data_IF_680089100980
#
_entry.id   IF_680089100980
#
_cell.length_a   1.000
_cell.length_b   1.000
_cell.length_c   1.000
_cell.angle_alpha   90.00
_cell.angle_beta   90.00
_cell.angle_gamma   90.00
#
_symmetry.space_group_name_H-M   'P 1'
#
loop_
_entity.id
_entity.type
_entity.pdbx_description
1 polymer ?
#
# COMPACT_ATOMS: atom_id res chain seq x y z
N UNK A 1 23.29 16.10 -13.72
CA UNK A 1 23.20 14.59 -13.59
C UNK A 1 21.71 13.75 -14.56
N UNK A 2 21.42 12.56 -14.69
CA UNK A 2 20.81 11.97 -15.42
C UNK A 2 19.21 12.67 -14.67
N UNK A 3 18.45 12.18 -15.43
CA UNK A 3 16.91 12.53 -14.85
C UNK A 3 16.48 11.29 -13.85
N UNK A 4 16.78 11.50 -12.34
CA UNK A 4 16.20 9.83 -11.83
C UNK A 4 15.01 9.85 -11.57
N UNK A 5 13.82 10.85 -11.90
CA UNK A 5 12.24 10.82 -11.33
C UNK A 5 11.78 11.73 -13.51
N UNK A 6 10.92 10.78 -13.69
CA UNK A 6 10.14 11.07 -14.74
C UNK A 6 8.47 11.43 -14.26
N UNK A 7 7.97 12.43 -14.82
CA UNK A 7 6.60 12.76 -14.69
C UNK A 7 5.66 12.62 -15.33
N UNK A 8 4.40 12.29 -15.37
CA UNK A 8 3.53 13.01 -16.62
C UNK A 8 1.96 13.77 -15.70
N UNK A 9 1.98 14.36 -15.93
CA UNK A 9 0.68 15.12 -15.42
C UNK A 9 -0.23 14.30 -16.06
N UNK A 10 -1.55 13.97 -15.44
CA UNK A 10 -2.89 13.18 -15.54
C UNK A 10 -3.82 14.35 -16.41
N UNK A 11 -3.69 14.31 -17.56
CA UNK A 11 -4.91 14.71 -18.32
C UNK A 11 -6.39 14.71 -18.28
N UNK A 12 -6.65 13.13 -17.25
CA UNK A 12 -8.04 12.73 -17.06
C UNK A 12 -8.15 13.46 -15.78
N UNK A 13 -7.92 13.76 -15.12
CA UNK A 13 -7.96 14.21 -13.68
C UNK A 13 -9.49 15.14 -13.74
N UNK A 14 -10.16 14.86 -13.31
CA UNK A 14 -11.74 15.37 -12.68
C UNK A 14 -12.28 15.15 -11.66
N UNK A 15 -12.45 16.59 -11.15
CA UNK A 15 -12.88 16.70 -9.85
C UNK A 15 -14.39 16.15 -9.33
N UNK A 16 -15.01 15.89 -10.57
CA UNK A 16 -16.13 15.78 -10.37
C UNK A 16 -16.18 14.60 -9.12
N UNK A 17 -17.21 14.19 -8.33
CA UNK A 17 -17.45 12.89 -7.33
C UNK A 17 -18.45 11.76 -8.08
N UNK A 18 -17.46 11.07 -8.24
CA UNK A 18 -17.55 9.55 -9.05
C UNK A 18 -18.49 8.89 -7.72
N UNK A 19 -19.54 8.85 -7.93
CA UNK A 19 -20.51 7.94 -6.97
C UNK A 19 -20.34 6.36 -7.25
N UNK A 20 -20.03 6.03 -8.78
CA UNK A 20 -20.53 4.97 -9.07
C UNK A 20 -18.83 4.04 -8.28
N UNK A 21 -17.24 4.39 -8.44
CA UNK A 21 -16.80 4.44 -7.97
C UNK A 21 -16.45 4.33 -6.14
N UNK A 22 -16.96 5.55 -5.66
CA UNK A 22 -16.43 6.05 -4.46
C UNK A 22 -18.02 5.71 -3.48
N UNK A 23 -18.86 5.12 -3.73
CA UNK A 23 -19.75 4.46 -3.05
C UNK A 23 -19.00 2.93 -2.40
N UNK A 24 -18.34 2.40 -2.79
CA UNK A 24 -17.76 1.36 -1.65
C UNK A 24 -16.76 1.94 -1.44
N UNK A 25 -16.31 3.06 -1.01
CA UNK A 25 -15.75 3.55 0.06
C UNK A 25 -16.65 4.80 1.07
N UNK A 26 -17.80 4.85 0.99
CA UNK A 26 -18.88 5.63 2.07
C UNK A 26 -18.12 5.65 3.15
N UNK A 27 -18.51 7.18 4.10
CA UNK A 27 -18.21 6.65 5.56
C UNK A 27 -18.64 5.79 5.79
N UNK A 28 -19.77 5.45 5.67
CA UNK A 28 -20.20 4.28 6.51
C UNK A 28 -19.66 3.18 6.12
N UNK A 29 -19.20 2.37 5.06
CA UNK A 29 -18.23 1.55 4.81
C UNK A 29 -16.90 1.53 5.42
N UNK A 30 -16.01 2.95 5.59
CA UNK A 30 -14.92 2.86 6.54
C UNK A 30 -14.95 2.76 7.70
N UNK A 31 -15.99 2.92 8.46
CA UNK A 31 -16.49 3.01 9.70
C UNK A 31 -16.86 1.57 10.18
N UNK A 32 -17.38 0.69 9.13
CA UNK A 32 -17.29 -0.37 9.72
C UNK A 32 -16.27 -1.36 9.26
N UNK A 33 -15.23 -0.66 8.43
CA UNK A 33 -13.95 -1.87 8.19
C UNK A 33 -13.58 -1.63 8.85
N UNK A 34 -13.26 0.10 9.61
CA UNK A 34 -12.37 0.63 11.05
C UNK A 34 -12.90 -0.10 12.17
N UNK A 35 -14.47 -0.44 12.75
CA UNK A 35 -14.91 -1.08 13.69
C UNK A 35 -14.51 -2.21 13.79
N UNK A 36 -14.25 -3.15 12.53
CA UNK A 36 -14.46 -4.67 12.76
C UNK A 36 -12.63 -4.85 12.99
N UNK A 37 -11.97 -3.97 12.69
CA UNK A 37 -10.43 -4.10 12.47
C UNK A 37 -9.89 -4.05 14.32
N UNK A 38 -10.49 -2.65 14.44
CA UNK A 38 -10.50 -2.56 16.30
C UNK A 38 -10.66 -3.99 17.12
N UNK A 39 -11.59 -4.24 16.38
CA UNK A 39 -12.47 -6.15 16.99
C UNK A 39 -11.30 -6.93 17.50
N UNK A 40 -10.15 -6.64 16.80
CA UNK A 40 -8.88 -7.41 17.12
C UNK A 40 -7.78 -6.73 17.96
N UNK A 41 -7.69 -7.97 19.25
CA UNK A 41 -6.80 -7.37 20.39
C UNK A 41 -5.40 -6.66 19.98
N UNK A 42 -5.15 -7.59 18.73
CA UNK A 42 -3.58 -7.13 18.01
C UNK A 42 -3.46 -6.29 17.32
N UNK A 43 -4.84 -5.36 17.38
CA UNK A 43 -5.27 -3.88 16.49
C UNK A 43 -4.36 -3.27 16.96
N UNK A 44 -3.18 -1.71 16.21
CA UNK A 44 -2.46 -1.01 17.10
C UNK A 44 -2.96 0.06 16.09
N UNK A 45 -3.03 1.74 16.25
CA UNK A 45 -3.59 2.60 15.81
C UNK A 45 -1.77 2.88 15.64
N UNK A 46 -1.10 3.14 14.58
CA UNK A 46 -0.16 3.38 14.17
C UNK A 46 0.69 4.79 14.15
N UNK A 47 2.00 4.98 14.39
CA UNK A 47 1.93 6.78 14.81
C UNK A 47 2.10 7.38 13.07
N UNK A 48 1.26 8.71 13.70
CA UNK A 48 0.96 10.02 12.98
C UNK A 48 2.77 10.84 13.03
N UNK A 49 3.31 11.11 12.24
CA UNK A 49 4.64 11.45 13.04
C UNK A 49 4.65 13.24 12.00
N UNK A 50 4.94 14.07 12.84
CA UNK A 50 5.46 15.38 11.95
C UNK A 50 6.80 15.55 11.49
N UNK A 51 7.35 15.95 10.88
CA UNK A 51 8.87 16.29 10.42
C UNK A 51 9.04 17.80 10.17
N UNK A 52 8.55 18.33 11.22
CA UNK A 52 8.92 19.64 11.08
C UNK A 52 10.20 19.84 10.36
N UNK A 53 11.30 19.47 11.54
CA UNK A 53 12.34 20.15 10.63
C UNK A 53 12.99 19.79 9.24
N UNK A 54 12.27 18.55 8.95
CA UNK A 54 12.24 18.36 7.72
C UNK A 54 11.41 19.12 6.60
N UNK A 55 10.31 20.10 6.84
CA UNK A 55 9.66 20.26 6.66
C UNK A 55 9.89 22.18 6.68
N UNK A 56 10.81 22.45 7.47
CA UNK A 56 11.47 23.89 7.66
C UNK A 56 13.13 23.77 6.29
N UNK A 57 13.33 22.66 6.68
CA UNK A 57 14.72 22.89 5.74
C UNK A 57 13.89 22.40 4.02
N UNK A 58 13.14 21.98 3.84
CA UNK A 58 12.76 21.94 2.60
C UNK A 58 11.83 23.02 2.13
N UNK A 59 11.78 23.61 2.63
CA UNK A 59 10.26 25.30 2.76
C UNK A 59 9.22 24.66 2.01
N UNK A 60 8.40 24.28 3.46
CA UNK A 60 7.00 23.72 2.75
C UNK A 60 6.71 23.97 4.82
N UNK A 61 5.11 24.01 4.80
CA UNK A 61 4.62 24.08 5.75
C UNK A 61 4.17 23.09 6.97
N UNK A 62 4.39 21.50 6.15
CA UNK A 62 4.24 20.61 6.96
C UNK A 62 4.48 19.26 6.41
N UNK A 63 5.47 18.49 6.75
CA UNK A 63 5.79 17.38 6.17
C UNK A 63 4.98 16.01 7.47
N UNK A 64 3.83 15.26 6.93
CA UNK A 64 3.72 14.42 7.64
C UNK A 64 4.40 13.01 6.97
N UNK A 65 4.46 12.03 7.72
CA UNK A 65 4.36 10.37 8.18
C UNK A 65 3.57 9.74 8.32
N UNK A 66 3.06 9.14 7.65
CA UNK A 66 1.80 7.59 8.74
C UNK A 66 3.18 6.45 8.83
N UNK A 67 3.27 5.77 9.81
CA UNK A 67 4.23 4.83 10.18
C UNK A 67 3.78 3.60 10.15
N UNK A 68 3.50 3.13 9.00
CA UNK A 68 2.72 1.42 9.15
C UNK A 68 3.49 0.19 9.48
N UNK A 69 4.94 0.60 9.61
CA UNK A 69 6.16 -0.04 10.10
C UNK A 69 5.56 -0.61 11.83
N UNK A 70 5.16 -0.05 12.10
CA UNK A 70 4.23 -0.90 13.53
C UNK A 70 2.63 -1.54 14.00
N UNK A 71 2.33 -1.79 12.58
CA UNK A 71 1.16 -2.40 12.30
C UNK A 71 1.21 -4.12 12.69
N UNK A 72 0.00 -3.95 13.46
CA UNK A 72 -0.06 -5.86 13.79
C UNK A 72 1.42 -5.85 14.92
N UNK A 73 2.59 -5.42 14.38
CA UNK A 73 4.23 -6.01 14.93
C UNK A 73 4.39 -6.75 13.87
N UNK A 74 3.71 -6.66 12.25
CA UNK A 74 3.99 -7.20 11.18
C UNK A 74 4.89 -6.41 10.30
N UNK A 75 5.24 -5.36 10.21
CA UNK A 75 6.04 -3.92 10.04
C UNK A 75 6.01 -4.05 8.84
N UNK A 76 4.40 -3.61 8.25
CA UNK A 76 4.11 -3.54 7.05
C UNK A 76 2.21 -3.18 7.16
N UNK A 77 1.90 -2.96 6.47
CA UNK A 77 -0.07 -2.25 6.66
C UNK A 77 -0.76 -3.25 5.53
N UNK A 78 -0.20 -4.41 5.29
CA UNK A 78 -1.19 -4.80 4.38
C UNK A 78 -2.33 -6.14 4.81
N UNK A 79 -1.42 -6.24 6.34
CA UNK A 79 -2.40 -7.28 7.07
C UNK A 79 -3.72 -6.55 7.04
N UNK A 80 -3.85 -5.39 7.12
CA UNK A 80 -5.18 -4.63 7.11
C UNK A 80 -5.99 -5.08 6.10
N UNK A 81 -6.09 -4.93 4.86
CA UNK A 81 -6.83 -5.86 3.73
C UNK A 81 -6.64 -7.01 3.74
N UNK A 82 -5.52 -8.15 4.22
CA UNK A 82 -6.05 -9.55 4.42
C UNK A 82 -6.92 -9.82 5.56
N UNK A 83 -6.67 -8.92 6.47
CA UNK A 83 -7.93 -9.17 7.63
C UNK A 83 -9.28 -9.23 7.52
N UNK A 84 -9.44 -8.21 6.95
CA UNK A 84 -11.03 -7.66 6.54
C UNK A 84 -11.53 -8.13 5.45
N UNK A 85 -10.61 -8.63 4.33
CA UNK A 85 -11.24 -9.78 3.29
C UNK A 85 -11.65 -10.98 3.57
N UNK A 86 -10.50 -11.72 4.41
CA UNK A 86 -10.76 -12.93 5.24
C UNK A 86 -11.85 -13.02 6.21
N UNK A 87 -12.02 -11.91 7.05
CA UNK A 87 -12.94 -11.66 7.60
C UNK A 87 -14.09 -11.09 7.10
N UNK A 88 -14.68 -11.15 6.38
CA UNK A 88 -15.68 -10.19 5.55
C UNK A 88 -16.23 -12.17 4.47
N UNK A 89 -15.37 -12.32 4.28
CA UNK A 89 -15.02 -13.76 3.54
C UNK A 89 -16.01 -14.89 4.68
N UNK A 90 -15.66 -14.82 5.56
CA UNK A 90 -15.64 -15.92 6.66
C UNK A 90 -17.26 -15.04 7.17
N UNK A 91 -17.68 -13.57 7.56
CA UNK A 91 -19.24 -13.42 7.72
C UNK A 91 -19.88 -13.83 6.81
N UNK A 92 -19.68 -13.93 5.45
CA UNK A 92 -20.65 -14.11 4.36
C UNK A 92 -20.97 -15.28 4.44
N UNK A 93 -19.69 -16.19 4.76
CA UNK A 93 -20.28 -17.88 4.92
C UNK A 93 -21.62 -18.46 5.93
N UNK A 94 -21.50 -17.19 7.12
CA UNK A 94 -22.25 -17.63 8.21
C UNK A 94 -23.26 -16.62 7.58
N UNK A 95 -23.73 -15.93 6.94
CA UNK A 95 -25.14 -14.92 6.36
C UNK A 95 -24.94 -13.55 6.54
N UNK A 96 -23.60 -13.38 7.56
CA UNK A 96 -23.50 -12.18 8.43
C UNK A 96 -23.37 -10.67 7.37
N UNK A 97 -23.49 -9.96 7.77
CA UNK A 97 -22.80 -8.01 7.65
C UNK A 97 -21.17 -8.57 8.47
N UNK A 98 -20.08 -7.87 7.67
CA UNK A 98 -19.15 -7.40 8.78
C UNK A 98 -19.16 -6.83 9.96
N UNK A 99 -20.13 -5.95 10.11
CA UNK A 99 -20.89 -5.44 11.15
C UNK A 99 -21.48 -5.86 12.40
N UNK A 100 -21.63 -7.22 12.01
CA UNK A 100 -22.52 -8.46 13.25
C UNK A 100 -21.57 -9.25 13.73
N UNK A 101 -20.29 -8.99 13.16
CA UNK A 101 -19.33 -10.16 14.16
C UNK A 101 -18.01 -9.37 14.30
N UNK A 102 -17.31 -9.88 15.17
CA UNK A 102 -15.31 -9.64 16.02
C UNK A 102 -14.83 -10.11 15.27
N UNK A 103 -13.46 -9.96 15.38
CA UNK A 103 -12.49 -10.55 14.96
C UNK A 103 -12.54 -12.12 16.23
N UNK A 104 -12.71 -11.76 17.71
CA UNK A 104 -12.59 -12.93 18.06
C UNK A 104 -14.16 -13.80 18.23
N UNK A 105 -15.13 -13.42 17.88
CA UNK A 105 -16.31 -14.31 17.36
C UNK A 105 -15.53 -15.27 15.77
N UNK A 106 -15.38 -14.29 15.07
CA UNK A 106 -14.68 -15.39 13.50
C UNK A 106 -13.55 -16.18 13.95
N UNK A 107 -12.87 -16.08 15.22
CA UNK A 107 -11.79 -17.20 15.30
C UNK A 107 -12.59 -18.38 16.58
N UNK A 108 -13.41 -18.11 17.06
CA UNK A 108 -13.84 -19.09 18.25
C UNK A 108 -14.12 -20.66 17.31
N UNK A 109 -14.64 -21.76 18.09
CA UNK A 109 -14.79 -23.01 17.79
C UNK A 109 -15.99 -23.44 17.08
N UNK A 110 -17.23 -22.54 17.69
CA UNK A 110 -18.62 -22.36 17.16
C UNK A 110 -18.25 -22.30 15.61
N UNK A 111 -17.53 -21.32 15.29
CA UNK A 111 -17.75 -20.58 13.84
C UNK A 111 -16.91 -21.66 12.85
N UNK A 112 -15.77 -22.11 13.45
CA UNK A 112 -15.28 -23.28 12.97
C UNK A 112 -15.29 -24.78 12.66
N UNK A 113 -16.50 -25.16 13.27
CA UNK A 113 -17.65 -25.99 13.67
C UNK A 113 -18.73 -25.68 12.35
N UNK A 114 -18.80 -24.41 11.99
CA UNK A 114 -19.89 -24.24 11.10
C UNK A 114 -19.11 -24.42 9.32
N UNK A 115 -18.26 -23.88 9.58
CA UNK A 115 -18.19 -23.55 8.05
C UNK A 115 -16.46 -24.44 7.60
N UNK A 116 -15.84 -25.24 8.85
CA UNK A 116 -14.88 -26.00 8.55
C UNK A 116 -13.74 -25.33 8.57
N UNK A 117 -12.64 -26.11 7.84
CA UNK A 117 -11.54 -25.58 7.62
C UNK A 117 -11.25 -25.17 6.31
N UNK A 118 -10.65 -23.72 6.02
CA UNK A 118 -10.87 -23.10 4.70
C UNK A 118 -9.50 -22.96 4.42
N UNK A 119 -9.01 -23.01 3.06
CA UNK A 119 -7.30 -22.91 2.56
C UNK A 119 -7.81 -21.53 2.13
N UNK A 120 -7.00 -20.37 2.22
CA UNK A 120 -6.13 -19.22 1.42
C UNK A 120 -5.55 -19.37 0.59
N UNK A 121 -5.78 -18.95 -0.42
CA UNK A 121 -4.36 -19.22 -1.23
C UNK A 121 -3.72 -17.60 -1.98
N UNK A 122 -2.79 -17.36 -2.25
CA UNK A 122 -1.64 -15.75 -2.73
C UNK A 122 -1.17 -16.53 -2.91
N UNK A 123 -0.26 -15.57 -3.99
CA UNK A 123 0.71 -14.72 -4.45
C UNK A 123 1.63 -13.51 -4.03
N UNK A 124 2.45 -13.40 -3.35
CA UNK A 124 3.18 -12.29 -3.12
C UNK A 124 4.27 -12.49 -3.15
N UNK A 125 4.91 -10.71 -2.98
CA UNK A 125 6.28 -10.44 -2.92
C UNK A 125 7.04 -10.35 -1.77
N UNK A 126 6.20 -10.70 -0.26
CA UNK A 126 6.15 -10.08 0.60
C UNK A 126 5.28 -10.16 1.72
N UNK A 127 4.72 -9.11 1.61
CA UNK A 127 3.93 -7.98 2.60
C UNK A 127 2.46 -8.54 2.64
N UNK A 128 1.50 -9.09 1.40
CA UNK A 128 0.52 -9.44 1.40
C UNK A 128 0.62 -10.94 2.20
N UNK A 129 1.07 -11.91 1.20
CA UNK A 129 1.28 -13.08 1.34
C UNK A 129 1.22 -12.89 3.21
N UNK A 130 1.71 -12.18 3.68
CA UNK A 130 2.29 -12.06 5.02
C UNK A 130 0.88 -11.57 6.02
N UNK A 131 0.61 -10.63 5.74
CA UNK A 131 -0.77 -10.33 5.64
C UNK A 131 -2.02 -11.52 5.75
N UNK A 132 -1.90 -12.33 4.65
CA UNK A 132 -2.81 -13.01 4.59
C UNK A 132 -2.35 -14.43 5.50
N UNK A 133 -1.43 -14.79 5.39
CA UNK A 133 -1.06 -16.16 6.15
C UNK A 133 -1.41 -15.72 8.23
N UNK A 134 -0.83 -14.41 8.44
CA UNK A 134 -1.26 -14.20 9.21
C UNK A 134 -2.78 -14.35 9.63
N UNK A 135 -3.40 -13.81 9.10
CA UNK A 135 -5.09 -13.54 9.24
C UNK A 135 -5.38 -14.87 9.54
N UNK A 136 -5.12 -15.64 8.49
CA UNK A 136 -5.58 -17.15 8.47
C UNK A 136 -5.43 -17.93 9.81
N UNK A 137 -3.94 -17.62 10.48
CA UNK A 137 -3.72 -18.40 11.28
C UNK A 137 -4.21 -17.78 12.66
N UNK A 138 -4.76 -16.88 12.79
CA UNK A 138 -5.23 -15.67 13.73
C UNK A 138 -7.00 -16.05 13.62
N UNK A 139 -7.34 -17.03 12.39
CA UNK A 139 -9.26 -17.27 12.80
C UNK A 139 -8.84 -18.60 12.48
N UNK A 140 -7.75 -19.37 12.88
CA UNK A 140 -7.67 -21.43 12.91
C UNK A 140 -7.95 -21.52 11.52
N UNK A 141 -7.50 -21.10 10.44
CA UNK A 141 -7.71 -21.41 8.68
C UNK A 141 -6.27 -21.69 8.06
N UNK A 142 -5.84 -22.24 7.04
CA UNK A 142 -5.15 -22.60 6.28
C UNK A 142 -4.41 -21.52 5.55
N UNK A 143 -3.45 -21.06 5.79
CA UNK A 143 -2.77 -20.44 4.16
C UNK A 143 -1.95 -21.04 3.14
N UNK A 144 -2.04 -20.96 2.08
CA UNK A 144 -0.52 -21.55 0.91
C UNK A 144 -0.43 -20.31 0.23
N UNK A 145 0.71 -20.10 0.14
CA UNK A 145 1.35 -18.64 -0.12
C UNK A 145 2.44 -18.80 -0.84
N UNK A 146 2.09 -18.66 -1.97
CA UNK A 146 3.42 -18.80 -3.48
C UNK A 146 3.77 -17.33 -3.61
N UNK A 147 5.57 -17.20 -3.61
CA UNK A 147 6.33 -16.36 -4.54
C UNK A 147 7.16 -16.62 -5.53
N UNK A 148 7.55 -15.46 -5.84
CA UNK A 148 8.09 -15.34 -7.62
C UNK A 148 9.10 -15.61 -7.27
N UNK A 149 9.91 -16.04 -8.43
CA UNK A 149 11.39 -16.23 -8.49
C UNK A 149 11.97 -14.68 -7.84
N UNK A 150 13.34 -14.81 -7.33
CA UNK A 150 13.99 -14.38 -6.74
C UNK A 150 13.69 -13.58 -5.59
N UNK A 151 12.65 -13.43 -4.78
CA UNK A 151 12.19 -13.45 -3.55
C UNK A 151 12.79 -13.24 -2.58
N UNK A 152 13.01 -12.77 -1.99
CA UNK A 152 14.03 -13.14 -0.49
C UNK A 152 13.85 -14.21 0.65
N UNK A 153 14.62 -15.36 1.14
CA UNK A 153 14.44 -15.97 1.74
C UNK A 153 14.08 -15.36 2.93
N UNK A 154 14.40 -14.64 3.64
CA UNK A 154 13.69 -13.89 5.01
C UNK A 154 12.66 -13.66 4.68
N UNK A 155 11.83 -13.16 3.90
CA UNK A 155 10.55 -13.11 3.50
C UNK A 155 10.08 -14.67 3.59
N UNK A 156 10.41 -15.80 3.06
CA UNK A 156 9.88 -16.72 2.94
C UNK A 156 9.77 -17.65 4.18
N UNK A 157 10.85 -17.42 4.98
CA UNK A 157 10.78 -17.80 6.18
C UNK A 157 9.69 -16.97 7.43
N UNK A 158 10.00 -15.76 6.93
CA UNK A 158 8.28 -14.97 7.57
C UNK A 158 7.30 -15.49 7.62
N UNK A 159 6.74 -16.01 6.56
CA UNK A 159 5.36 -16.57 5.88
C UNK A 159 5.22 -17.99 6.48
N UNK A 160 6.42 -18.54 6.61
CA UNK A 160 6.47 -19.90 7.05
C UNK A 160 6.29 -20.06 8.45
N UNK A 161 7.02 -18.70 9.35
CA UNK A 161 6.57 -18.70 10.56
C UNK A 161 5.33 -18.33 11.42
N UNK A 162 4.30 -17.61 10.01
CA UNK A 162 3.03 -17.52 10.33
C UNK A 162 2.51 -18.74 9.77
N UNK A 163 2.63 -19.88 9.97
CA UNK A 163 2.20 -21.27 9.72
C UNK A 163 1.83 -21.64 8.40
N UNK A 164 2.04 -20.67 7.17
CA UNK A 164 1.11 -20.87 6.04
C UNK A 164 2.59 -22.03 4.97
N UNK A 165 1.64 -22.79 4.40
CA UNK A 165 2.45 -23.40 3.34
C UNK A 165 3.21 -22.38 2.38
N UNK A 166 4.34 -22.33 2.28
CA UNK A 166 4.95 -21.12 1.50
C UNK A 166 6.14 -21.85 0.91
N UNK A 167 6.22 -21.05 -0.97
CA UNK A 167 7.21 -21.75 -1.53
C UNK A 167 7.79 -20.38 -2.90
N UNK A 168 9.21 -20.32 -3.13
CA UNK A 168 9.03 -19.74 -4.20
C UNK A 168 9.24 -20.35 -5.30
N UNK A 169 8.48 -19.91 -6.18
CA UNK A 169 8.31 -20.39 -7.78
C UNK A 169 9.88 -20.18 -8.48
N UNK A 170 9.64 -20.75 -9.54
CA UNK A 170 10.49 -20.69 -10.72
C UNK A 170 10.15 -19.07 -12.16
N UNK A 171 9.11 -19.04 -11.33
CA UNK A 171 8.40 -17.71 -12.31
C UNK A 171 8.48 -16.51 -12.28
N UNK A 172 7.76 -15.50 -12.69
CA UNK A 172 7.70 -14.05 -12.09
C UNK A 172 6.59 -13.91 -11.43
N UNK A 173 5.94 -12.74 -11.02
CA UNK A 173 5.00 -12.64 -10.07
C UNK A 173 3.91 -12.80 -10.77
N UNK A 174 3.34 -12.11 -12.06
CA UNK A 174 2.25 -12.29 -12.76
C UNK A 174 1.75 -13.66 -13.14
N UNK A 175 2.76 -14.45 -13.15
CA UNK A 175 3.06 -15.99 -13.81
C UNK A 175 2.57 -16.89 -12.40
N UNK A 176 3.00 -16.42 -11.47
CA UNK A 176 2.76 -16.99 -9.67
C UNK A 176 1.39 -16.91 -9.56
N UNK A 177 1.15 -15.71 -9.81
CA UNK A 177 -0.76 -15.40 -9.86
C UNK A 177 -1.34 -16.45 -10.70
N UNK A 178 -1.30 -16.56 -11.79
CA UNK A 178 -1.93 -17.82 -12.45
C UNK A 178 -1.64 -19.37 -12.10
N UNK A 179 -0.67 -19.22 -11.31
CA UNK A 179 -0.38 -20.48 -10.79
C UNK A 179 -1.54 -20.66 -9.76
N UNK A 180 -1.36 -19.71 -8.67
CA UNK A 180 -2.35 -19.59 -7.73
C UNK A 180 -4.01 -19.72 -7.70
N UNK A 181 -4.22 -18.90 -9.05
CA UNK A 181 -5.81 -18.75 -9.42
C UNK A 181 -5.58 -20.64 -9.91
N UNK A 182 -5.32 -21.02 -10.53
CA UNK A 182 -5.16 -22.10 -11.07
C UNK A 182 -5.13 -23.32 -10.10
N UNK A 183 -4.64 -23.15 -9.39
CA UNK A 183 -4.27 -24.34 -7.64
C UNK A 183 -5.60 -23.91 -6.76
N UNK A 184 -6.03 -22.37 -7.07
CA UNK A 184 -7.57 -22.16 -6.25
C UNK A 184 -8.79 -23.14 -7.28
N UNK A 185 -9.01 -22.90 -8.11
CA UNK A 185 -9.92 -23.80 -9.14
C UNK A 185 -10.11 -25.24 -8.34
N UNK A 186 -8.86 -25.83 -9.01
CA UNK A 186 -8.38 -27.47 -8.77
C UNK A 186 -8.74 -27.76 -7.21
N UNK A 187 -8.52 -27.18 -6.30
CA UNK A 187 -8.47 -27.31 -4.82
C UNK A 187 -9.94 -27.27 -3.79
N UNK A 188 -10.47 -26.30 -4.73
CA UNK A 188 -11.75 -25.28 -4.07
C UNK A 188 -10.87 -24.58 -3.05
N UNK A 189 -9.51 -23.89 -3.07
CA UNK A 189 -9.16 -22.56 -2.18
C UNK A 189 -9.33 -21.30 -2.32
N UNK A 190 -9.87 -20.82 -1.68
CA UNK A 190 -9.95 -19.52 -1.60
C UNK A 190 -9.09 -18.54 -2.12
N UNK A 191 -9.19 -17.69 -3.40
CA UNK A 191 -8.09 -17.09 -3.68
C UNK A 191 -7.82 -15.54 -3.06
N UNK A 192 -7.09 -15.10 -2.29
CA UNK A 192 -6.75 -13.77 -1.41
C UNK A 192 -5.55 -12.94 -2.69
N UNK A 193 -5.93 -12.22 -3.16
CA UNK A 193 -5.12 -11.31 -4.20
C UNK A 193 -5.32 -10.08 -3.90
N UNK A 194 -4.34 -9.15 -3.62
CA UNK A 194 -4.53 -7.66 -3.94
C UNK A 194 -4.64 -6.95 -4.82
N UNK A 195 -5.13 -7.71 -6.34
CA UNK A 195 -5.16 -7.35 -7.60
C UNK A 195 -6.25 -8.17 -8.00
N UNK A 196 -7.47 -7.01 -8.81
CA UNK A 196 -8.30 -7.15 -9.46
C UNK A 196 -8.45 -7.64 -10.88
N UNK A 197 -9.24 -8.30 -11.71
CA UNK A 197 -9.30 -8.72 -12.58
C UNK A 197 -10.52 -8.99 -13.48
N UNK A 198 -11.30 -9.44 -14.76
CA UNK A 198 -12.45 -9.73 -14.97
C UNK A 198 -12.94 -10.90 -14.03
N UNK A 199 -13.90 -11.12 -13.33
CA UNK A 199 -14.64 -12.26 -12.78
C UNK A 199 -13.70 -11.96 -11.62
N UNK A 200 -12.83 -11.39 -10.88
CA UNK A 200 -12.07 -11.72 -9.87
C UNK A 200 -12.42 -9.92 -8.98
N UNK A 201 -12.98 -9.37 -8.42
CA UNK A 201 -13.06 -8.29 -8.42
C UNK A 201 -13.64 -8.04 -6.49
N UNK A 202 -14.59 -8.79 -5.92
CA UNK A 202 -15.10 -8.58 -4.58
C UNK A 202 -14.13 -8.54 -3.49
N UNK A 203 -12.75 -9.61 -3.44
CA UNK A 203 -12.13 -9.97 -2.67
C UNK A 203 -10.77 -8.85 -2.57
N UNK A 204 -10.64 -7.97 -3.59
CA UNK A 204 -9.31 -7.09 -4.16
C UNK A 204 -10.19 -5.61 -3.48
N UNK A 205 -11.73 -5.79 -3.82
CA UNK A 205 -12.36 -4.53 -3.29
C UNK A 205 -12.54 -4.17 -1.64
N UNK A 206 -12.93 -5.44 -1.05
CA UNK A 206 -12.56 -5.81 0.13
C UNK A 206 -10.98 -5.69 0.55
N UNK A 207 -9.98 -5.64 0.15
CA UNK A 207 -8.55 -5.68 0.21
C UNK A 207 -8.47 -4.26 0.54
N UNK A 208 -8.49 -3.18 -0.84
CA UNK A 208 -8.49 -1.76 -0.59
C UNK A 208 -9.25 -1.00 0.60
N UNK A 209 -10.50 -1.81 0.45
CA UNK A 209 -11.78 -1.24 1.51
C UNK A 209 -10.59 -1.25 3.12
N UNK A 210 -10.06 -2.33 3.47
CA UNK A 210 -9.55 -3.00 4.57
C UNK A 210 -8.15 -1.83 4.63
N UNK A 211 -7.70 -1.03 3.71
CA UNK A 211 -6.58 0.32 4.04
C UNK A 211 -7.51 1.25 4.06
N UNK A 212 -8.55 1.69 3.79
CA UNK A 212 -8.98 2.86 4.50
C UNK A 212 -9.04 2.94 5.63
N UNK A 213 -8.89 1.52 6.53
CA UNK A 213 -8.54 2.58 8.04
C UNK A 213 -7.00 3.27 8.62
N UNK A 214 -6.16 3.21 7.54
CA UNK A 214 -5.06 3.72 7.65
C UNK A 214 -5.57 5.78 7.33
N UNK A 215 -6.30 5.90 6.96
CA UNK A 215 -6.92 7.28 6.53
C UNK A 215 -7.86 7.43 7.47
N UNK A 216 -8.74 6.72 7.97
CA UNK A 216 -9.62 6.69 9.61
C UNK A 216 -8.65 7.57 10.24
N UNK A 217 -7.53 6.89 10.47
CA UNK A 217 -6.51 7.24 11.65
C UNK A 217 -6.00 8.44 11.56
N UNK A 218 -5.38 8.77 10.35
CA UNK A 218 -5.56 9.57 9.91
C UNK A 218 -6.06 11.14 9.96
N UNK A 219 -7.10 10.86 9.64
CA UNK A 219 -8.27 12.15 10.05
C UNK A 219 -8.48 12.13 11.96
N UNK A 220 -8.21 11.11 12.14
CA UNK A 220 -8.39 11.31 14.00
C UNK A 220 -7.34 11.90 14.62
N UNK A 221 -6.03 11.78 14.11
CA UNK A 221 -5.12 12.36 14.25
C UNK A 221 -5.26 13.52 14.04
N UNK A 222 -5.32 14.01 12.88
CA UNK A 222 -5.38 15.80 12.58
C UNK A 222 -6.05 16.21 13.48
N UNK A 223 -7.17 15.47 13.92
CA UNK A 223 -8.11 16.25 14.62
C UNK A 223 -7.55 16.43 15.91
N UNK A 224 -6.88 15.21 16.50
CA UNK A 224 -6.48 15.65 17.77
C UNK A 224 -5.37 16.26 18.27
N UNK A 225 -4.57 16.79 17.62
CA UNK A 225 -3.10 17.41 16.88
C UNK A 225 -3.71 18.61 16.42
N UNK A 226 -4.91 19.19 16.52
CA UNK A 226 -5.72 20.20 15.82
C UNK A 226 -4.70 20.79 14.54
N UNK A 227 -4.69 20.15 13.51
CA UNK A 227 -3.27 20.46 12.34
C UNK A 227 -4.77 20.11 11.13
N UNK A 228 -4.23 21.32 10.03
CA UNK A 228 -5.44 21.16 9.09
C UNK A 228 -4.61 19.66 7.84
N UNK A 229 -6.06 19.62 7.38
CA UNK A 229 -5.64 18.20 6.66
C UNK A 229 -4.73 18.58 5.17
N UNK A 230 -4.10 17.88 4.60
CA UNK A 230 -2.63 17.88 3.74
C UNK A 230 -3.17 18.67 2.05
N UNK A 231 -2.49 19.15 1.56
CA UNK A 231 -2.65 19.66 0.63
C UNK A 231 -1.74 18.83 -0.62
N UNK A 232 -0.73 17.72 -0.17
CA UNK A 232 -0.33 17.10 -0.90
C UNK A 232 -0.36 15.42 -0.64
N UNK A 233 -0.95 14.55 -1.20
CA UNK A 233 -0.65 13.56 -0.34
C UNK A 233 -0.16 12.59 -1.33
N UNK A 234 1.22 12.20 -1.40
CA UNK A 234 2.04 11.36 -1.98
C UNK A 234 2.02 9.84 -1.60
N UNK A 235 1.57 9.02 -2.78
CA UNK A 235 1.44 7.43 -2.68
C UNK A 235 1.90 6.62 -3.24
N UNK A 236 2.70 5.55 -3.36
CA UNK A 236 3.19 4.57 -3.69
C UNK A 236 2.47 3.55 -4.28
N UNK A 237 2.59 3.20 -5.73
CA UNK A 237 1.61 2.44 -6.46
C UNK A 237 2.73 0.93 -6.93
N UNK A 238 1.92 -0.55 -6.77
CA UNK A 238 2.45 -1.48 -7.43
C UNK A 238 0.81 -1.47 -8.21
N UNK A 239 0.07 -2.61 -7.85
CA UNK A 239 -0.96 -2.99 -8.72
C UNK A 239 -1.78 -1.35 -8.66
N UNK A 240 -1.64 -0.64 -7.13
CA UNK A 240 -2.20 0.62 -7.03
C UNK A 240 -3.62 0.40 -6.28
N UNK A 241 -4.34 -0.83 -5.41
CA UNK A 241 -4.85 -0.92 -4.55
C UNK A 241 -4.68 -0.22 -3.67
N UNK A 242 -3.01 -0.01 -2.83
CA UNK A 242 -3.52 0.67 -1.50
C UNK A 242 -3.50 2.26 -2.28
N UNK A 243 -2.98 2.50 -2.91
CA UNK A 243 -3.03 4.05 -3.63
C UNK A 243 -4.66 4.49 -4.10
N UNK A 244 -5.25 3.54 -4.38
CA UNK A 244 -6.96 3.90 -4.99
C UNK A 244 -7.46 3.75 -3.43
N UNK A 245 -7.13 2.97 -2.48
CA UNK A 245 -8.04 2.98 -1.47
C UNK A 245 -7.74 3.80 -0.48
N UNK A 246 -6.48 4.64 -0.32
CA UNK A 246 -6.08 6.05 0.36
C UNK A 246 -7.07 7.13 -0.36
N UNK A 247 -6.74 7.12 -2.02
CA UNK A 247 -7.22 8.32 -2.18
C UNK A 247 -8.77 8.36 -2.43
N UNK A 248 -9.34 7.29 -2.58
CA UNK A 248 -10.80 7.38 -2.69
C UNK A 248 -11.53 7.26 -1.07
N UNK A 249 -10.69 7.15 -0.02
CA UNK A 249 -10.78 7.03 1.30
C UNK A 249 -10.74 9.01 1.70
N UNK A 250 -9.63 9.49 1.31
CA UNK A 250 -9.36 11.32 1.25
C UNK A 250 -10.69 11.51 0.92
N UNK A 251 -10.60 11.45 -0.68
CA UNK A 251 -12.01 12.07 -1.50
C UNK A 251 -13.15 12.13 -0.33
N UNK A 252 -14.18 10.48 0.16
CA UNK A 252 -14.93 10.56 0.61
C UNK A 252 -15.08 11.16 2.52
N UNK A 253 -13.62 12.06 2.81
CA UNK A 253 -13.59 12.66 3.90
C UNK A 253 -13.61 14.15 3.69
N UNK A 254 -13.13 14.31 3.00
CA UNK A 254 -12.77 15.74 2.79
C UNK A 254 -12.88 16.52 1.59
N UNK A 255 -13.66 15.50 0.25
CA UNK A 255 -14.33 16.14 -1.17
C UNK A 255 -12.98 16.39 -1.74
N UNK A 256 -13.54 16.22 -3.55
CA UNK A 256 -12.28 16.23 -4.12
C UNK A 256 -10.97 17.14 -4.45
N UNK A 257 -11.64 18.66 -3.66
CA UNK A 257 -11.09 20.06 -4.76
C UNK A 257 -9.92 20.31 -3.14
N UNK A 258 -9.86 19.53 -1.91
CA UNK A 258 -8.95 20.34 -0.87
C UNK A 258 -7.50 19.46 -1.38
N UNK A 259 -7.50 17.91 -1.71
CA UNK A 259 -6.30 17.54 -2.33
C UNK A 259 -5.84 17.39 -2.96
N UNK A 260 -4.07 17.34 -3.43
CA UNK A 260 -3.90 16.51 -4.99
C UNK A 260 -3.03 15.16 -4.50
N UNK A 261 -3.43 14.35 -5.37
CA UNK A 261 -2.72 13.14 -5.03
C UNK A 261 -1.55 12.75 -6.04
N UNK A 262 -0.98 12.57 -5.37
CA UNK A 262 0.62 11.88 -6.45
C UNK A 262 1.00 10.44 -6.29
N UNK A 263 0.89 9.60 -7.26
CA UNK A 263 1.13 7.97 -7.45
C UNK A 263 2.94 8.15 -7.81
N UNK A 264 3.36 7.30 -6.99
CA UNK A 264 4.85 7.09 -7.42
C UNK A 264 5.00 5.47 -7.73
N UNK A 265 5.88 5.20 -8.42
CA UNK A 265 6.33 3.95 -8.90
C UNK A 265 7.92 3.88 -9.25
N UNK A 266 8.07 2.72 -8.94
CA UNK A 266 9.93 2.23 -9.20
C UNK A 266 9.72 2.14 -10.91
N UNK A 267 11.07 2.65 -11.22
CA UNK A 267 10.67 3.28 -12.93
C UNK A 267 10.69 1.76 -13.56
N UNK A 268 11.44 0.81 -12.94
CA UNK A 268 11.03 -0.62 -13.64
C UNK A 268 10.06 -1.40 -13.53
N UNK A 269 8.89 -0.71 -12.93
CA UNK A 269 7.43 -1.71 -12.81
C UNK A 269 6.45 -0.33 -12.40
N UNK A 270 6.70 0.71 -13.35
CA UNK A 270 6.07 2.52 -13.70
C UNK A 270 4.64 1.91 -14.72
N UNK A 271 3.86 0.77 -14.38
CA UNK A 271 2.57 0.89 -14.97
C UNK A 271 1.65 1.99 -14.92
N UNK A 272 1.26 2.36 -13.91
CA UNK A 272 0.88 3.45 -14.14
C UNK A 272 1.26 5.05 -14.73
N UNK A 273 2.97 5.37 -14.84
CA UNK A 273 3.26 6.04 -15.22
C UNK A 273 3.08 5.92 -16.71
N UNK A 274 3.39 4.63 -17.09
CA UNK A 274 3.03 4.40 -18.57
C UNK A 274 1.42 4.63 -19.21
N UNK A 275 0.76 4.14 -18.61
CA UNK A 275 -0.36 4.39 -18.96
C UNK A 275 -0.86 5.70 -19.21
N UNK A 276 -0.38 6.69 -18.26
CA UNK A 276 0.02 8.07 -18.78
C UNK A 276 0.62 8.68 -19.67
N UNK A 277 1.73 8.30 -19.59
CA UNK A 277 2.69 8.77 -20.37
C UNK A 277 2.56 8.32 -21.97
N UNK A 278 1.89 7.13 -22.40
CA UNK A 278 2.41 6.81 -23.64
C UNK A 278 1.06 6.34 -24.13
N UNK A 279 -0.16 5.93 -23.51
CA UNK A 279 -1.36 5.32 -23.92
C UNK A 279 -2.68 6.00 -23.41
N UNK A 280 -2.93 7.06 -23.64
CA UNK A 280 -4.15 8.07 -24.07
C UNK A 280 -4.70 8.12 -22.69
N UNK A 281 -4.33 7.40 -21.10
CA UNK A 281 -4.73 7.30 -20.24
C UNK A 281 -5.46 5.31 -19.94
N UNK A 282 -5.10 4.59 -21.27
CA UNK A 282 -5.63 3.15 -21.13
C UNK A 282 -4.46 2.21 -20.08
N UNK A 283 -4.65 1.45 -19.90
CA UNK A 283 -3.63 0.55 -19.00
C UNK A 283 -2.72 -0.23 -19.59
N UNK A 284 -1.18 0.12 -19.17
CA UNK A 284 -0.43 -0.30 -19.85
C UNK A 284 0.87 -1.42 -18.94
N UNK A 285 0.61 -2.41 -19.14
CA UNK A 285 1.27 -3.33 -18.14
C UNK A 285 2.95 -2.88 -18.86
N UNK A 286 3.38 -3.67 -17.36
CA UNK A 286 5.05 -3.09 -17.58
C UNK A 286 5.47 -4.84 -17.92
N UNK A 287 6.38 -5.22 -18.80
CA UNK A 287 6.89 -6.79 -18.93
C UNK A 287 8.70 -7.16 -18.90
N UNK A 288 8.76 -8.13 -18.51
CA UNK A 288 10.42 -8.64 -18.49
C UNK A 288 10.54 -8.43 -17.28
N UNK A 289 12.02 -8.57 -16.85
CA UNK A 289 12.64 -8.44 -15.92
C UNK A 289 12.42 -7.23 -14.62
N UNK A 290 11.42 -6.65 -14.24
CA UNK A 290 10.69 -5.69 -13.08
C UNK A 290 11.84 -5.73 -12.20
N UNK A 291 13.16 -5.47 -11.88
CA UNK A 291 14.45 -6.04 -11.05
C UNK A 291 14.45 -4.15 -10.32
N UNK A 292 13.47 -4.27 -9.64
CA UNK A 292 13.59 -2.92 -8.38
C UNK A 292 14.06 -3.17 -7.24
N UNK A 293 14.53 -2.72 -6.26
CA UNK A 293 14.52 -2.37 -4.76
C UNK A 293 13.58 -2.01 -4.16
N UNK A 294 12.55 -2.11 -4.81
CA UNK A 294 11.64 -1.47 -4.31
C UNK A 294 10.06 -2.91 -4.74
N UNK A 295 10.57 -3.54 -3.61
CA UNK A 295 9.91 -5.36 -3.99
C UNK A 295 8.11 -5.24 -4.18
N UNK A 296 7.90 -4.67 -2.83
CA UNK A 296 6.29 -4.12 -2.81
C UNK A 296 5.52 -3.43 -3.93
N UNK A 297 6.31 -2.63 -4.39
CA UNK A 297 6.01 -2.21 -6.07
C UNK A 297 6.28 -3.11 -7.27
N UNK A 298 7.04 -3.98 -7.16
CA UNK A 298 7.33 -4.15 -8.73
C UNK A 298 6.27 -5.70 -8.98
N UNK A 299 5.18 -4.73 -9.29
CA UNK A 299 4.06 -5.31 -10.21
C UNK A 299 3.84 -4.79 -11.61
N UNK A 300 3.83 -5.70 -12.75
CA UNK A 300 3.41 -5.69 -14.36
C UNK A 300 1.74 -4.86 -14.46
N UNK A 301 0.46 -5.50 -14.04
CA UNK A 301 -0.48 -5.17 -14.60
C UNK A 301 -1.29 -4.10 -13.83
N UNK A 302 -1.90 -2.99 -13.52
CA UNK A 302 -2.84 -2.46 -13.35
C UNK A 302 -3.67 -2.80 -12.67
N UNK A 303 -3.92 -2.71 -11.35
CA UNK A 303 -5.72 -3.48 -10.84
C UNK A 303 -6.36 -2.37 -11.60
N UNK A 304 -7.61 -3.22 -12.43
CA UNK A 304 -8.52 -3.15 -12.64
C UNK A 304 -9.56 -1.77 -12.35
N UNK A 305 -9.81 -1.86 -11.03
CA UNK A 305 -10.48 -1.02 -10.07
C UNK A 305 -9.76 0.43 -9.56
N UNK A 306 -8.54 0.26 -9.28
CA UNK A 306 -7.72 0.83 -8.99
C UNK A 306 -7.43 1.55 -9.93
N UNK A 307 -7.43 1.11 -11.01
CA UNK A 307 -7.39 2.19 -12.33
C UNK A 307 -7.94 3.05 -12.46
N UNK A 308 -9.24 2.60 -12.28
CA UNK A 308 -10.33 3.39 -12.79
C UNK A 308 -10.52 4.96 -11.44
N UNK A 309 -9.97 4.56 -10.49
CA UNK A 309 -10.14 5.60 -9.16
C UNK A 309 -8.95 6.51 -9.82
N UNK A 310 -7.68 6.10 -9.55
CA UNK A 310 -6.14 6.78 -9.57
C UNK A 310 -6.36 7.83 -10.99
N UNK A 311 -7.20 7.54 -12.27
CA UNK A 311 -7.18 7.72 -13.50
C UNK A 311 -7.93 9.12 -13.12
N UNK A 312 -8.88 9.13 -12.47
CA UNK A 312 -9.60 10.15 -12.41
C UNK A 312 -9.28 11.27 -11.16
N UNK A 313 -8.32 10.91 -9.96
CA UNK A 313 -8.08 11.81 -9.38
C UNK A 313 -6.73 12.03 -8.59
N UNK A 314 -6.13 11.15 -9.73
CA UNK A 314 -4.29 11.46 -9.35
C UNK A 314 -3.95 12.69 -9.83
N UNK A 315 -3.51 13.51 -9.84
CA UNK A 315 -2.41 14.86 -10.91
C UNK A 315 -1.36 14.19 -11.47
N UNK A 316 -1.02 13.89 -11.10
CA UNK A 316 0.74 13.58 -11.50
C UNK A 316 0.87 11.78 -10.90
N UNK A 317 1.44 11.08 -12.02
CA UNK A 317 2.21 9.79 -12.07
C UNK A 317 3.84 10.27 -12.30
N UNK A 318 4.49 9.56 -11.08
CA UNK A 318 5.86 9.28 -11.33
C UNK A 318 6.64 8.13 -10.93
N UNK A 319 7.65 8.22 -12.05
CA UNK A 319 8.32 6.93 -12.29
C UNK A 319 10.12 7.38 -11.65
N UNK A 320 10.71 6.46 -10.49
CA UNK A 320 11.37 7.11 -9.70
C UNK A 320 12.34 5.46 -9.83
N UNK A 321 13.95 5.86 -10.32
CA UNK A 321 15.35 5.40 -10.05
C UNK A 321 15.00 4.73 -8.69
N UNK A 322 15.90 3.67 -7.99
CA UNK A 322 15.73 3.23 -6.88
C UNK A 322 16.51 3.75 -5.63
N UNK A 323 17.80 4.56 -6.34
CA UNK A 323 18.26 5.93 -5.66
C UNK A 323 17.47 6.83 -4.80
N UNK A 324 16.16 6.97 -5.38
CA UNK A 324 15.21 7.67 -4.51
C UNK A 324 14.64 7.12 -3.67
N UNK A 325 13.96 5.93 -3.69
CA UNK A 325 13.78 4.97 -2.44
C UNK A 325 14.47 5.04 -1.28
N UNK A 326 16.34 4.88 -2.13
CA UNK A 326 17.42 4.85 -0.99
C UNK A 326 17.81 6.22 -0.42
N UNK A 327 17.20 6.94 -0.63
CA UNK A 327 17.49 8.42 -0.23
C UNK A 327 16.63 8.47 0.95
N UNK A 328 15.42 8.40 0.37
CA UNK A 328 14.51 8.71 1.54
C UNK A 328 14.20 7.77 2.92
N UNK A 329 14.59 6.13 2.64
CA UNK A 329 15.48 5.68 3.85
C UNK A 329 16.00 5.93 4.41
N UNK A 330 17.06 6.82 3.76
CA UNK A 330 18.47 7.23 4.69
C UNK A 330 17.97 8.14 5.44
N UNK A 331 16.94 9.22 5.19
CA UNK A 331 16.41 10.44 5.53
C UNK A 331 15.56 10.61 6.50
N UNK A 332 14.89 9.40 6.49
CA UNK A 332 13.89 8.85 7.84
C UNK A 332 14.54 7.82 8.71
N UNK A 333 15.83 7.52 8.30
CA UNK A 333 16.41 6.64 9.09
C UNK A 333 17.14 7.56 10.02
N UNK A 334 17.81 8.34 9.84
CA UNK A 334 19.08 9.54 10.02
C UNK A 334 18.43 11.36 10.02
N UNK A 335 17.29 11.09 11.08
CA UNK A 335 16.38 12.45 11.06
C UNK A 335 16.97 13.54 10.97
N UNK A 336 16.66 14.62 10.86
CA UNK A 336 16.99 16.30 10.88
C UNK A 336 16.74 16.55 12.23
N UNK A 337 17.65 17.42 13.70
CA UNK A 337 17.63 17.52 14.50
C UNK A 337 16.69 16.81 15.86
N UNK A 338 15.20 17.50 15.82
CA UNK A 338 14.58 16.71 16.84
C UNK A 338 13.61 15.90 16.14
N UNK A 339 13.24 15.86 15.22
CA UNK A 339 11.96 15.06 14.08
C UNK A 339 12.82 13.43 14.75
N UNK A 340 11.55 12.87 14.61
CA UNK A 340 11.54 11.08 14.62
C UNK A 340 12.27 10.52 13.95
N UNK A 341 13.00 9.21 14.07
CA UNK A 341 13.50 8.30 13.84
C UNK A 341 12.75 7.31 13.09
N UNK A 342 12.46 7.15 11.79
CA UNK A 342 11.23 5.98 11.37
C UNK A 342 11.95 5.09 10.41
N UNK A 343 12.20 4.33 10.70
CA UNK A 343 12.21 2.71 10.05
C UNK A 343 11.54 2.26 9.07
N UNK A 344 12.06 3.00 7.96
CA UNK A 344 11.30 2.79 6.35
C UNK A 344 12.34 1.73 5.57
N UNK A 345 11.49 0.62 5.17
CA UNK A 345 11.65 0.12 3.73
C UNK A 345 12.20 0.55 2.41
N UNK A 346 12.48 0.41 1.45
CA UNK A 346 12.16 0.54 0.09
C UNK A 346 11.52 0.79 -0.24
N UNK A 347 9.90 0.16 -0.46
CA UNK A 347 8.79 1.05 -0.66
C UNK A 347 8.24 1.73 -0.09
N UNK A 348 8.54 1.91 1.33
CA UNK A 348 8.03 2.45 2.45
C UNK A 348 8.41 3.88 2.50
N UNK A 349 10.08 4.00 1.35
CA UNK A 349 10.23 5.56 1.83
C UNK A 349 10.03 6.63 0.35
N UNK A 350 9.71 5.95 -0.50
CA UNK A 350 10.01 6.57 -1.84
C UNK A 350 9.00 7.40 -1.78
N UNK A 351 7.87 7.86 -1.53
CA UNK A 351 7.32 8.76 -1.51
C UNK A 351 7.93 9.93 -0.95
N UNK A 352 8.72 9.61 0.11
CA UNK A 352 9.52 10.71 0.93
C UNK A 352 11.03 11.40 0.20
N UNK A 353 11.35 9.91 -0.81
CA UNK A 353 12.64 10.12 -1.02
C UNK A 353 12.28 11.35 -2.11
N UNK A 354 11.19 10.70 -2.87
CA UNK A 354 10.72 11.66 -4.08
C UNK A 354 10.32 13.39 -3.68
N UNK A 355 9.64 13.94 -2.62
CA UNK A 355 9.42 15.32 -2.07
C UNK A 355 10.41 15.67 -1.75
N UNK A 356 11.67 15.51 -1.22
CA UNK A 356 13.06 15.60 -0.85
C UNK A 356 13.70 15.84 -2.26
N UNK A 357 13.73 15.43 -3.07
CA UNK A 357 14.28 14.95 -4.93
C UNK A 357 13.62 15.89 -5.90
N UNK A 358 12.46 16.16 -5.55
CA UNK A 358 11.33 17.42 -5.97
C UNK A 358 11.76 18.98 -5.44
N UNK A 359 11.66 19.00 -4.43
CA UNK A 359 12.43 20.41 -3.67
C UNK A 359 14.18 20.84 -3.95
N UNK A 360 14.81 19.75 -3.68
CA UNK A 360 16.32 20.22 -3.68
C UNK A 360 16.92 20.17 -5.21
N UNK A 361 16.22 19.12 -6.39
CA UNK A 361 17.10 18.37 -7.74
C UNK A 361 16.21 18.94 -8.78
N UNK A 362 15.22 19.25 -8.59
CA UNK A 362 14.09 19.28 -9.52
C UNK A 362 12.88 20.33 -9.21
N UNK A 363 13.65 21.34 -8.70
CA UNK A 363 12.48 22.45 -8.45
C UNK A 363 11.43 23.20 -9.53
N UNK A 364 11.86 23.02 -10.63
CA UNK A 364 10.76 22.86 -11.62
C UNK A 364 9.80 22.32 -11.75
N UNK A 365 9.59 20.58 -11.19
CA UNK A 365 8.60 20.32 -11.06
C UNK A 365 8.06 20.17 -10.05
N UNK A 366 8.41 20.02 -8.54
CA UNK A 366 7.95 20.71 -7.42
C UNK A 366 7.03 22.21 -7.87
N UNK A 367 7.51 23.06 -8.33
CA UNK A 367 6.64 24.71 -8.71
C UNK A 367 5.15 23.88 -9.43
N UNK A 368 5.25 23.14 -10.37
CA UNK A 368 4.52 22.85 -11.37
C UNK A 368 3.05 21.84 -10.46
N UNK A 369 3.23 21.37 -9.46
CA UNK A 369 2.47 21.09 -8.79
C UNK A 369 2.17 21.84 -7.41
N UNK A 370 2.80 23.07 -6.80
CA UNK A 370 2.06 23.84 -6.08
C UNK A 370 3.00 23.48 -4.47
N UNK A 371 4.33 22.57 -4.70
CA UNK A 371 5.13 22.30 -3.57
C UNK A 371 5.85 23.53 -2.90
N UNK A 372 5.24 24.37 -2.16
CA UNK A 372 5.81 25.63 -1.86
C UNK A 372 5.50 25.90 -0.71
N UNK A 373 5.82 27.01 0.28
CA UNK A 373 5.89 27.25 1.68
C UNK A 373 4.27 26.93 2.43
N UNK A 374 3.07 26.72 1.52
CA UNK A 374 2.25 26.45 2.19
C UNK A 374 1.48 25.03 1.82
N UNK A 375 2.41 24.62 1.35
CA UNK A 375 2.53 22.83 0.93
C UNK A 375 2.26 21.73 2.32
N UNK A 376 1.24 21.47 2.84
CA UNK A 376 1.25 20.88 4.08
C UNK A 376 1.00 18.96 3.24
N UNK A 377 2.67 18.44 3.53
CA UNK A 377 2.68 16.92 2.61
C UNK A 377 2.51 15.72 3.47
N UNK A 378 1.56 14.87 2.82
CA UNK A 378 1.31 13.63 3.93
C UNK A 378 2.23 12.59 2.95
N UNK A 379 3.04 11.66 3.56
CA UNK A 379 3.33 10.19 2.75
C UNK A 379 3.27 9.40 3.91
N UNK A 380 3.44 8.09 3.49
CA UNK A 380 2.89 7.29 4.03
C UNK A 380 3.90 6.08 4.23
N UNK A 381 4.61 5.81 4.84
CA UNK A 381 5.70 4.75 5.49
C UNK A 381 4.96 3.23 5.21
N UNK A 382 5.09 2.97 4.55
CA UNK A 382 4.01 1.73 4.20
C UNK A 382 4.82 -0.26 4.93
N UNK A 383 5.75 -0.18 5.14
CA UNK A 383 6.52 -0.83 5.70
C UNK A 383 7.92 -0.54 6.21
N UNK A 384 8.42 -1.43 7.45
CA UNK A 384 9.72 -1.12 7.96
C UNK A 384 10.61 -1.96 7.36
N UNK A 385 12.16 -2.73 7.86
CA UNK A 385 13.05 -3.11 7.63
C UNK A 385 12.18 -4.37 7.45
N UNK A 386 11.47 -4.49 6.02
CA UNK A 386 10.89 -6.04 6.27
C UNK A 386 11.85 -7.15 5.59
N UNK A 387 13.62 -6.25 5.24
CA UNK A 387 14.63 -7.22 4.78
C UNK A 387 15.47 -6.44 5.73
N UNK A 388 15.73 -7.23 6.56
CA UNK A 388 16.41 -6.26 7.60
C UNK A 388 18.29 -6.46 6.94
N UNK A 389 18.69 -7.05 6.53
CA UNK A 389 20.18 -7.24 5.38
C UNK A 389 20.08 -6.08 4.11
N UNK A 390 19.06 -6.02 3.85
CA UNK A 390 18.89 -4.85 2.38
C UNK A 390 18.92 -3.70 3.38
N UNK A 391 18.08 -3.74 4.34
CA UNK A 391 18.26 -2.38 5.12
C UNK A 391 19.17 -1.47 5.50
N UNK A 392 20.37 -2.51 6.18
CA UNK A 392 21.51 -2.04 6.55
C UNK A 392 22.41 -1.41 5.19
N UNK A 393 22.14 -3.01 4.12
CA UNK A 393 23.01 -2.19 3.06
C UNK A 393 23.04 -0.91 2.64
N UNK A 394 21.54 -0.07 2.76
CA UNK A 394 21.31 1.15 2.11
C UNK A 394 21.49 1.91 3.00
N UNK A 395 21.37 1.91 4.58
CA UNK A 395 21.46 2.97 5.39
C UNK A 395 23.09 2.90 6.17
N UNK A 396 23.81 2.26 6.20
CA UNK A 396 24.98 1.69 6.54
C UNK A 396 26.05 1.94 5.38
N UNK A 397 26.19 1.00 4.40
CA UNK A 397 26.99 0.95 3.46
C UNK A 397 26.86 1.90 2.17
N UNK A 398 26.29 2.37 2.12
CA UNK A 398 25.43 3.22 0.99
C UNK A 398 25.28 2.64 -0.27
N UNK A 399 24.49 1.54 -0.08
CA UNK A 399 24.20 1.14 -1.20
C UNK A 399 22.92 2.06 -2.23
N UNK A 400 23.08 2.17 -3.61
CA UNK A 400 21.95 2.78 -3.95
C UNK A 400 22.17 4.13 -3.84
N UNK A 401 23.52 4.62 -3.56
CA UNK A 401 23.94 6.49 -3.28
C UNK A 401 24.59 6.96 -4.07
N UNK A 402 23.85 6.82 -5.69
CA UNK A 402 24.18 7.77 -6.46
C UNK A 402 23.46 8.61 -6.92
N UNK A 403 22.68 9.62 -5.92
CA UNK A 403 21.97 10.80 -5.96
C UNK A 403 22.58 12.26 -6.48
#
# INVERSE_FOLDING_TARGET
MRDKVKAVQNTFFDVTFNETELQYFSKDVMQKVFQFQQTSEKFTKTPFIPLDQLAAYIGVEKVFVKDESKRFGLHAFKVMGGIYAIGKYIAQLLGKDISEVTFEQLRSEEVKGKIGEITFISATDGNHGRGVAWAARELGQKAIIYMPKGSSNHRLQALKNEGAQAEITDVNYDETIRICHHLAEENDYVMVQDTAWEGYDEIPLWIMQGYATIVQEIYEDLKTMDEAPPTHVFVQAGVGSFAAGIVASFIQLYGTEEMKFFVVEPNLADCYYRSFANNGGNMEAVTGDMNSIMAGLCCGEPNVRAFRILKQYTNTFYSCEDDVAALGMRILGNPLERDEKIVSGESGAVSLGLVYYLKKYATSLAEQIGLDEHARILVINSEGDTDPVHYRDVVWLGKNANM
#
